data_IF_731352045513
#
_entry.id   IF_731352045513
#
_cell.length_a   1.000
_cell.length_b   1.000
_cell.length_c   1.000
_cell.angle_alpha   90.00
_cell.angle_beta   90.00
_cell.angle_gamma   90.00
#
_symmetry.space_group_name_H-M   'P 1'
#
loop_
_entity.id
_entity.type
_entity.pdbx_description
1 polymer ?
#
# COMPACT_ATOMS: atom_id res chain seq x y z
N UNK A 1 -22.47 -22.21 0.12
CA UNK A 1 -21.96 -21.13 0.86
C UNK A 1 -20.74 -20.44 0.13
N UNK A 2 -21.04 -19.04 -0.60
CA UNK A 2 -20.01 -18.53 -1.26
C UNK A 2 -20.09 -17.14 -0.81
N UNK A 3 -18.56 -16.73 -0.14
CA UNK A 3 -17.82 -15.40 0.32
C UNK A 3 -17.34 -14.46 -0.54
N UNK A 4 -17.40 -13.30 -0.26
CA UNK A 4 -16.61 -12.42 -1.03
C UNK A 4 -14.91 -12.14 -0.64
N UNK A 5 -14.15 -12.47 -1.74
CA UNK A 5 -12.66 -12.37 -1.12
C UNK A 5 -12.40 -10.77 -1.88
N UNK A 6 -11.74 -10.34 -1.24
CA UNK A 6 -11.07 -8.79 -1.31
C UNK A 6 -9.33 -9.01 -1.30
N UNK A 7 -8.91 -9.45 -2.19
CA UNK A 7 -7.35 -9.52 -2.54
C UNK A 7 -6.54 -8.57 -2.81
N UNK A 8 -6.98 -7.40 -3.24
CA UNK A 8 -6.76 -6.49 -3.76
C UNK A 8 -5.66 -5.26 -2.75
N UNK A 9 -5.94 -5.18 -1.61
CA UNK A 9 -5.60 -3.93 -0.03
C UNK A 9 -6.35 -4.62 1.43
N UNK A 10 -5.61 -3.87 2.05
CA UNK A 10 -5.90 -4.37 3.34
C UNK A 10 -6.08 -3.33 4.23
N UNK A 11 -6.58 -3.20 5.66
CA UNK A 11 -6.95 -2.12 5.91
C UNK A 11 -5.50 -1.22 6.47
N UNK A 12 -5.62 -0.01 6.37
CA UNK A 12 -4.37 0.75 7.23
C UNK A 12 -4.04 0.09 8.43
N UNK A 13 -4.96 -0.36 9.02
CA UNK A 13 -5.18 -0.92 10.39
C UNK A 13 -4.78 -2.54 10.55
N UNK A 14 -4.20 -3.23 9.64
CA UNK A 14 -3.76 -4.42 9.04
C UNK A 14 -2.59 -4.99 9.67
N UNK A 15 -2.45 -5.66 10.33
CA UNK A 15 -0.69 -6.20 11.10
C UNK A 15 0.16 -5.78 10.10
N UNK A 16 0.12 -6.25 8.70
CA UNK A 16 1.02 -6.27 7.56
C UNK A 16 1.50 -4.71 7.32
N UNK A 17 0.46 -4.41 6.93
CA UNK A 17 0.86 -2.37 7.00
C UNK A 17 1.62 -1.85 8.30
N UNK A 18 0.82 -2.45 9.27
CA UNK A 18 1.56 -1.69 10.58
C UNK A 18 3.02 -2.13 10.27
N UNK A 19 3.14 -3.01 10.08
CA UNK A 19 4.65 -3.93 9.87
C UNK A 19 5.18 -3.45 8.81
N UNK A 20 4.93 -3.20 7.72
CA UNK A 20 5.61 -2.76 6.68
C UNK A 20 6.05 -1.13 6.39
N UNK A 21 4.96 -0.18 7.54
CA UNK A 21 5.12 0.81 8.12
C UNK A 21 6.67 1.19 8.70
N UNK A 22 6.41 0.33 9.71
CA UNK A 22 8.19 0.35 10.62
C UNK A 22 9.09 -0.13 9.53
N UNK A 23 8.79 -0.73 8.55
CA UNK A 23 10.10 -1.84 7.49
C UNK A 23 10.21 -2.93 8.46
N UNK A 24 10.05 -3.13 9.08
CA UNK A 24 9.99 -4.78 9.96
C UNK A 24 10.13 -6.12 8.81
N UNK A 25 11.29 -6.60 8.56
CA UNK A 25 11.49 -7.42 8.23
C UNK A 25 11.06 -7.90 6.92
N UNK A 26 10.66 -9.12 6.59
CA UNK A 26 9.64 -9.13 4.78
C UNK A 26 8.40 -8.72 4.92
N UNK A 27 8.24 -8.04 5.80
CA UNK A 27 6.51 -7.17 5.35
C UNK A 27 6.98 -5.69 4.77
N UNK A 28 8.34 -5.35 4.78
CA UNK A 28 8.83 -3.84 4.47
C UNK A 28 8.45 -3.79 3.16
N UNK A 29 8.44 -4.83 1.96
CA UNK A 29 7.99 -5.11 0.84
C UNK A 29 6.37 -5.64 0.44
N UNK A 30 5.56 -5.92 1.29
CA UNK A 30 4.45 -6.03 1.19
C UNK A 30 3.30 -5.35 1.10
N UNK A 31 3.33 -3.95 0.73
CA UNK A 31 2.70 -2.85 0.22
C UNK A 31 4.11 -2.04 -1.16
N UNK A 32 3.38 -1.23 -2.02
CA UNK A 32 3.81 -0.93 -3.19
C UNK A 32 4.26 0.97 -2.11
N UNK A 33 5.51 0.75 -1.91
CA UNK A 33 6.21 2.36 -1.47
C UNK A 33 6.96 2.66 -2.60
N UNK A 34 7.06 4.38 -2.75
CA UNK A 34 7.81 5.01 -3.84
C UNK A 34 8.09 6.22 -2.88
N UNK A 35 9.68 6.56 -3.73
CA UNK A 35 9.79 8.29 -2.53
C UNK A 35 9.33 9.05 -3.44
N UNK A 36 8.65 10.04 -2.36
CA UNK A 36 8.09 11.48 -3.38
C UNK A 36 9.12 12.30 -4.62
N UNK A 37 8.55 13.25 -5.28
CA UNK A 37 9.25 14.21 -5.77
C UNK A 37 10.42 14.50 -4.95
N UNK A 38 11.12 15.38 -5.32
CA UNK A 38 11.88 16.33 -4.55
C UNK A 38 11.54 17.40 -4.24
N UNK A 39 10.39 18.07 -4.86
CA UNK A 39 8.76 18.83 -4.26
C UNK A 39 8.07 18.37 -3.11
N UNK A 40 8.62 17.23 -2.70
CA UNK A 40 7.34 16.24 -2.22
C UNK A 40 6.16 16.54 -2.22
N UNK A 41 6.18 16.49 -3.82
CA UNK A 41 4.55 15.50 -4.65
C UNK A 41 4.92 14.10 -4.89
N UNK A 42 3.55 13.69 -4.88
CA UNK A 42 3.69 12.10 -5.46
C UNK A 42 4.47 11.65 -6.58
N UNK A 43 4.91 10.35 -6.64
CA UNK A 43 5.67 9.38 -7.79
C UNK A 43 5.34 10.42 -9.23
N UNK A 44 4.22 10.31 -9.38
CA UNK A 44 3.28 10.36 -10.40
C UNK A 44 2.05 11.19 -10.26
N UNK A 45 1.30 11.40 -11.45
CA UNK A 45 0.20 11.82 -11.43
C UNK A 45 -1.47 10.81 -11.30
N UNK A 46 -1.27 9.87 -10.93
CA UNK A 46 -2.29 8.56 -10.88
C UNK A 46 -3.32 8.67 -9.32
N UNK A 47 -4.08 8.92 -10.23
CA UNK A 47 -5.92 9.60 -9.46
C UNK A 47 -6.63 7.84 -8.14
N UNK A 48 -6.67 8.34 -7.31
CA UNK A 48 -7.72 7.13 -6.91
C UNK A 48 -8.75 7.37 -7.71
N UNK A 49 -9.65 5.76 -7.34
CA UNK A 49 -11.50 5.80 -7.46
C UNK A 49 -12.24 6.88 -6.43
N UNK A 50 -11.71 6.86 -5.64
CA UNK A 50 -12.86 7.91 -5.17
C UNK A 50 -12.24 9.45 -4.22
N UNK A 51 -10.96 9.98 -5.57
CA UNK A 51 -11.10 11.05 -6.03
C UNK A 51 -9.36 11.32 -5.28
N UNK A 52 -8.61 12.25 -5.63
CA UNK A 52 -7.22 12.74 -4.82
C UNK A 52 -6.04 11.66 -5.48
N UNK A 53 -4.87 12.35 -4.88
CA UNK A 53 -4.00 11.30 -5.42
C UNK A 53 -4.38 9.97 -4.95
N UNK A 54 -3.43 9.01 -5.81
CA UNK A 54 -3.60 7.67 -4.99
C UNK A 54 -2.69 7.32 -4.46
N UNK A 55 -1.53 8.22 -3.91
CA UNK A 55 -0.70 7.97 -3.07
C UNK A 55 -0.53 8.94 -1.85
N UNK A 56 -0.58 8.12 -0.88
CA UNK A 56 -0.02 9.43 0.53
C UNK A 56 1.37 9.00 1.25
N UNK A 57 1.35 10.13 1.29
CA UNK A 57 2.97 10.18 2.02
C UNK A 57 3.41 10.41 3.22
N UNK A 58 3.83 9.46 3.64
CA UNK A 58 3.84 8.91 5.39
C UNK A 58 5.51 9.74 6.25
N UNK A 59 5.21 10.35 6.95
CA UNK A 59 6.65 10.83 8.09
C UNK A 59 7.09 10.16 8.56
N UNK A 60 6.47 8.97 9.08
CA UNK A 60 7.49 7.68 10.26
C UNK A 60 7.95 6.95 8.94
N UNK A 61 7.50 6.71 7.70
CA UNK A 61 8.73 5.82 6.61
C UNK A 61 8.91 6.94 5.58
N UNK A 62 10.22 7.32 5.62
CA UNK A 62 10.15 8.08 4.34
C UNK A 62 9.91 7.13 2.84
N UNK A 63 8.75 8.07 2.29
CA UNK A 63 8.02 7.05 1.35
C UNK A 63 6.16 7.66 1.29
N UNK A 64 6.12 7.47 0.22
CA UNK A 64 4.46 7.08 -0.42
C UNK A 64 3.92 5.59 -0.58
N UNK A 65 2.86 5.40 0.26
CA UNK A 65 2.64 4.63 -0.48
C UNK A 65 1.43 4.52 -1.10
N UNK A 66 1.17 3.51 -2.35
CA UNK A 66 -0.04 3.74 -3.03
C UNK A 66 -1.39 3.17 -2.55
N UNK A 67 -2.37 3.45 -2.80
CA UNK A 67 -3.68 3.13 -2.89
C UNK A 67 -4.69 3.56 -4.07
N UNK A 68 -5.26 2.42 -4.51
CA UNK A 68 -6.33 2.69 -5.83
C UNK A 68 -7.17 3.64 -5.35
N UNK A 69 -8.24 2.85 -3.86
CA UNK A 69 -9.58 3.47 -3.30
C UNK A 69 -9.07 4.43 -2.38
N UNK A 70 -9.43 4.10 -1.08
CA UNK A 70 -9.09 5.36 0.30
C UNK A 70 -7.86 5.24 0.34
N UNK A 71 -7.43 6.20 1.06
CA UNK A 71 -6.11 6.12 1.78
C UNK A 71 -5.92 4.86 2.80
N UNK A 72 -6.62 4.44 3.30
CA UNK A 72 -7.21 3.87 4.54
C UNK A 72 -6.92 2.13 4.20
N UNK A 73 -6.79 2.12 2.41
CA UNK A 73 -7.09 1.13 2.00
C UNK A 73 -5.44 0.61 0.97
N UNK A 74 -4.25 0.57 2.22
CA UNK A 74 -3.37 0.32 0.98
C UNK A 74 -3.20 -0.66 0.17
N UNK A 75 -2.63 -0.69 -1.03
CA UNK A 75 -2.20 -1.80 -1.93
C UNK A 75 -1.54 -3.18 -1.36
N UNK A 76 -1.63 -4.07 -1.83
CA UNK A 76 -0.51 -4.79 -1.67
C UNK A 76 -0.10 -4.94 -2.76
N UNK A 77 1.66 -5.56 -2.77
CA UNK A 77 2.55 -5.70 -3.87
C UNK A 77 2.09 -6.94 -3.88
N UNK A 78 1.76 -7.30 -5.55
CA UNK A 78 1.22 -8.68 -6.08
C UNK A 78 2.55 -9.23 -6.75
N UNK A 79 3.64 -8.18 -6.81
CA UNK A 79 4.66 -8.19 -7.53
C UNK A 79 5.80 -9.43 -6.69
N UNK A 80 5.53 -9.16 -5.31
CA UNK A 80 6.37 -10.05 -4.23
C UNK A 80 5.26 -11.56 -4.05
N UNK A 81 6.33 -12.12 -4.41
CA UNK A 81 6.20 -13.85 -4.10
C UNK A 81 5.58 -13.87 -2.67
N UNK A 82 5.66 -13.30 -1.59
CA UNK A 82 5.15 -13.68 -0.36
C UNK A 82 3.91 -13.65 0.09
N UNK A 83 3.56 -12.21 -0.35
CA UNK A 83 2.46 -11.35 -0.93
C UNK A 83 1.21 -12.76 -1.78
N UNK A 84 1.60 -12.77 -2.70
CA UNK A 84 1.10 -14.37 -3.43
C UNK A 84 0.77 -15.30 -2.97
N UNK A 85 1.91 -15.92 -2.15
CA UNK A 85 1.75 -16.93 -1.16
C UNK A 85 1.10 -17.04 -0.27
N UNK A 86 0.49 -15.61 0.56
CA UNK A 86 -0.45 -15.09 1.82
C UNK A 86 -2.17 -15.72 1.29
N UNK A 87 -2.42 -15.20 -0.54
CA UNK A 87 -3.42 -15.73 -1.03
C UNK A 87 -4.11 -16.42 -1.68
N UNK A 88 -3.10 -17.69 -1.78
CA UNK A 88 -3.13 -19.01 -2.30
C UNK A 88 -4.47 -19.99 -1.15
#
# INVERSE_FOLDING_TARGET
>A
IVMDLVPNHTSDDHEWFQKSLNSEGDYKDYYIWRDPKSDGSPPNNWISVFAGPAWTCNSSRAGCYFHQFHRRQPDLNFRNPKVQKEME
#
